data_IF_180717264522
#
_entry.id   IF_180717264522
#
_cell.length_a   1.000
_cell.length_b   1.000
_cell.length_c   1.000
_cell.angle_alpha   90.00
_cell.angle_beta   90.00
_cell.angle_gamma   90.00
#
_symmetry.space_group_name_H-M   'P 1'
#
loop_
_entity.id
_entity.type
_entity.pdbx_description
1 polymer ?
#
# COMPACT_ATOMS: atom_id res chain seq x y z
N UNK A 1 -7.67 19.89 -10.88
CA UNK A 1 -7.12 19.04 -11.32
C UNK A 1 -7.62 17.59 -10.63
N UNK A 2 -8.54 17.54 -11.53
CA UNK A 2 -8.76 15.64 -11.53
C UNK A 2 -7.58 15.08 -11.84
N UNK A 3 -6.71 15.13 -12.18
CA UNK A 3 -5.18 15.08 -12.35
C UNK A 3 -4.50 13.95 -11.02
N UNK A 4 -4.72 14.81 -9.91
CA UNK A 4 -4.11 14.96 -8.70
C UNK A 4 -4.95 13.53 -8.07
N UNK A 5 -5.84 13.90 -8.34
CA UNK A 5 -7.20 12.88 -7.99
C UNK A 5 -6.36 11.65 -8.11
N UNK A 6 -6.76 11.45 -9.81
CA UNK A 6 -6.20 9.95 -10.76
C UNK A 6 -4.87 9.00 -10.47
N UNK A 7 -3.63 9.92 -9.65
CA UNK A 7 -2.77 10.21 -9.77
C UNK A 7 -3.03 9.16 -7.94
N UNK A 8 -3.39 9.74 -7.24
CA UNK A 8 -3.54 9.36 -5.86
C UNK A 8 -3.77 7.87 -6.14
N UNK A 9 -5.20 7.71 -6.45
CA UNK A 9 -5.90 6.93 -7.11
C UNK A 9 -5.02 5.59 -7.46
N UNK A 10 -4.04 5.77 -8.49
CA UNK A 10 -2.99 4.82 -9.68
C UNK A 10 -2.26 4.38 -8.25
N UNK A 11 -1.69 5.35 -7.27
CA UNK A 11 -0.91 5.14 -6.81
C UNK A 11 -1.61 4.06 -5.48
N UNK A 12 -2.33 4.38 -5.05
CA UNK A 12 -3.12 3.60 -4.05
C UNK A 12 -3.65 2.00 -4.89
N UNK A 13 -4.13 2.16 -5.70
CA UNK A 13 -4.31 0.89 -6.57
C UNK A 13 -2.62 -0.14 -6.59
N UNK A 14 -1.41 0.61 -7.17
CA UNK A 14 -0.15 0.28 -7.42
C UNK A 14 0.28 -0.48 -5.92
N UNK A 15 -0.10 0.44 -4.98
CA UNK A 15 0.41 -0.08 -3.80
C UNK A 15 -0.71 -1.29 -3.42
N UNK A 16 -1.71 -1.27 -3.98
CA UNK A 16 -2.47 -2.76 -3.27
C UNK A 16 -1.94 -4.08 -4.00
N UNK A 17 -1.74 -3.81 -5.12
CA UNK A 17 -1.23 -4.81 -6.15
C UNK A 17 0.58 -5.29 -5.22
N UNK A 18 1.41 -4.47 -5.32
CA UNK A 18 2.30 -4.37 -4.38
C UNK A 18 2.45 -5.66 -3.57
N UNK A 19 1.29 -4.78 -2.60
CA UNK A 19 1.01 -5.51 -1.35
C UNK A 19 0.51 -6.86 -1.63
N UNK A 20 -0.34 -7.82 -2.39
CA UNK A 20 -1.05 -8.85 -3.03
C UNK A 20 0.58 -9.82 -3.23
N UNK A 21 1.02 -9.04 -4.42
CA UNK A 21 2.42 -9.67 -4.71
C UNK A 21 3.15 -9.86 -3.64
N UNK A 22 3.13 -9.22 -2.69
CA UNK A 22 4.53 -9.43 -1.28
C UNK A 22 3.96 -10.32 -0.73
N UNK A 23 2.55 -10.88 -0.10
CA UNK A 23 2.16 -10.90 0.41
C UNK A 23 1.96 -13.04 0.23
N UNK A 24 1.48 -13.07 -1.28
CA UNK A 24 1.90 -14.60 -1.77
C UNK A 24 3.31 -14.63 -1.91
N UNK A 25 3.83 -13.81 -2.28
CA UNK A 25 5.48 -14.47 -1.69
C UNK A 25 6.14 -14.78 -0.47
N UNK A 26 5.22 -13.82 0.85
CA UNK A 26 5.64 -14.50 1.88
C UNK A 26 5.03 -15.30 2.40
N UNK A 27 3.75 -15.56 1.72
CA UNK A 27 3.06 -17.32 2.19
C UNK A 27 4.29 -17.84 1.34
N UNK A 28 4.74 -18.22 0.17
CA UNK A 28 5.36 -19.16 -0.29
C UNK A 28 6.21 -19.01 0.56
N UNK A 29 7.07 -18.16 0.55
CA UNK A 29 8.40 -18.34 1.75
C UNK A 29 7.86 -18.98 3.26
N UNK A 30 7.30 -18.69 3.32
CA UNK A 30 6.63 -19.26 4.73
C UNK A 30 6.46 -21.26 4.81
N UNK A 31 6.11 -21.47 3.75
CA UNK A 31 5.97 -22.57 3.14
C UNK A 31 7.22 -23.02 3.11
N UNK A 32 8.16 -22.80 2.60
CA UNK A 32 9.05 -23.25 2.15
C UNK A 32 10.63 -23.27 3.87
N UNK A 33 9.88 -22.43 4.47
CA UNK A 33 10.76 -22.56 5.40
C UNK A 33 10.24 -23.14 6.67
N UNK A 34 9.12 -23.73 6.60
CA UNK A 34 8.61 -24.60 7.05
C UNK A 34 8.55 -25.96 7.02
N UNK A 35 9.00 -26.25 5.79
CA UNK A 35 9.48 -27.64 5.18
C UNK A 35 10.77 -27.57 5.04
N UNK A 36 11.69 -26.59 5.40
CA UNK A 36 12.88 -26.86 5.92
C UNK A 36 13.94 -26.63 4.67
N UNK A 37 12.83 -25.84 3.79
CA UNK A 37 14.13 -25.41 2.42
C UNK A 37 14.02 -24.14 2.23
N UNK A 38 13.91 -23.18 2.99
CA UNK A 38 14.66 -21.51 3.52
C UNK A 38 15.08 -21.69 4.54
N UNK A 39 15.53 -19.92 4.60
CA UNK A 39 16.59 -19.24 5.45
C UNK A 39 15.70 -18.75 6.37
N UNK A 40 16.47 -18.27 7.72
CA UNK A 40 15.93 -17.24 8.25
C UNK A 40 15.83 -16.20 7.73
N UNK A 41 16.78 -16.07 6.94
CA UNK A 41 17.53 -14.86 6.48
C UNK A 41 16.38 -14.39 5.69
N UNK A 42 16.30 -15.71 4.70
CA UNK A 42 14.62 -15.59 3.64
C UNK A 42 13.17 -15.47 3.91
N UNK A 43 13.44 -15.65 4.59
CA UNK A 43 12.04 -16.06 5.19
C UNK A 43 12.02 -14.90 6.00
N UNK A 44 12.92 -13.95 6.79
CA UNK A 44 12.87 -12.75 7.42
C UNK A 44 12.75 -11.36 6.47
N UNK A 45 13.62 -11.50 5.19
CA UNK A 45 13.36 -10.69 3.97
C UNK A 45 11.94 -10.66 3.41
N UNK A 46 11.21 -11.59 2.81
CA UNK A 46 10.10 -11.59 2.60
C UNK A 46 8.80 -11.04 3.44
N UNK A 47 9.47 -11.39 5.07
CA UNK A 47 8.45 -10.63 5.74
C UNK A 47 8.54 -8.96 5.97
N UNK A 48 9.83 -9.04 5.42
CA UNK A 48 10.09 -7.30 5.98
C UNK A 48 9.65 -6.44 4.79
N UNK A 49 9.65 -6.87 3.41
CA UNK A 49 9.05 -6.49 2.32
C UNK A 49 7.93 -6.70 2.67
N UNK A 50 7.07 -7.79 2.69
CA UNK A 50 5.32 -7.56 2.90
C UNK A 50 5.24 -6.35 4.04
N UNK A 51 5.56 -6.54 5.32
CA UNK A 51 5.73 -5.41 5.90
C UNK A 51 5.34 -4.27 5.40
N UNK A 52 7.14 -4.10 4.22
CA UNK A 52 6.82 -2.52 3.79
C UNK A 52 5.65 -2.10 3.16
N UNK A 53 5.20 -3.40 2.40
CA UNK A 53 4.21 -3.39 1.50
C UNK A 53 2.89 -2.39 1.69
N UNK A 54 2.58 -3.56 3.57
CA UNK A 54 1.63 -3.10 3.91
C UNK A 54 1.26 -1.55 4.22
N UNK A 55 2.53 -0.85 4.54
CA UNK A 55 2.91 0.66 4.90
C UNK A 55 2.29 1.24 3.95
N UNK A 56 3.06 0.73 2.80
CA UNK A 56 3.14 1.67 1.44
C UNK A 56 1.49 1.74 1.22
N UNK A 57 0.81 0.55 1.00
CA UNK A 57 -0.61 0.93 0.78
C UNK A 57 -1.62 1.65 1.91
N UNK A 58 -1.46 1.37 2.74
CA UNK A 58 -1.65 2.09 4.34
C UNK A 58 -1.38 4.21 3.98
N UNK A 59 -0.34 4.11 3.82
CA UNK A 59 -0.05 5.66 3.28
C UNK A 59 -0.55 6.21 2.11
N UNK A 60 -0.69 5.01 1.05
CA UNK A 60 -1.31 5.61 -0.11
C UNK A 60 -3.07 5.77 0.03
N UNK A 61 -3.69 4.71 0.90
CA UNK A 61 -4.77 4.68 1.20
C UNK A 61 -5.07 6.23 1.87
N UNK A 62 -4.62 6.59 2.87
CA UNK A 62 -4.43 7.93 3.91
C UNK A 62 -4.54 8.57 2.67
N UNK A 63 -3.28 8.94 1.88
CA UNK A 63 -3.24 10.01 0.78
C UNK A 63 -4.55 10.27 0.06
N UNK A 64 -4.80 9.49 -0.78
CA UNK A 64 -6.05 9.26 -1.46
C UNK A 64 -7.30 9.67 -0.22
N UNK A 65 -7.04 9.13 0.36
CA UNK A 65 -8.60 10.14 1.39
C UNK A 65 -8.09 11.24 1.73
N UNK A 66 -7.10 11.41 2.43
CA UNK A 66 -6.69 12.92 2.67
C UNK A 66 -6.98 13.97 1.53
N UNK A 67 -6.76 13.80 0.21
CA UNK A 67 -6.67 14.43 -0.89
C UNK A 67 -8.43 14.87 -1.11
N UNK A 68 -8.95 13.45 -1.36
CA UNK A 68 -10.38 13.45 -1.76
C UNK A 68 -11.04 14.27 -0.73
N UNK A 69 -10.90 14.40 0.66
CA UNK A 69 -11.45 15.17 1.46
C UNK A 69 -11.50 16.13 1.74
N UNK A 70 -10.26 17.01 1.37
CA UNK A 70 -9.61 18.01 0.82
C UNK A 70 -10.09 18.89 -0.46
N UNK A 71 -10.70 17.77 -1.17
CA UNK A 71 -11.54 19.10 -2.35
C UNK A 71 -12.79 19.12 -2.01
N UNK A 72 -13.52 17.42 -1.44
CA UNK A 72 -14.65 18.23 -0.70
C UNK A 72 -15.11 19.36 0.14
N UNK A 73 -14.09 19.59 0.91
CA UNK A 73 -13.67 20.69 2.00
C UNK A 73 -13.61 21.78 1.23
N UNK A 74 -13.11 22.03 0.12
CA UNK A 74 -13.18 23.16 -0.47
C UNK A 74 -14.01 23.13 -1.50
N UNK A 75 -15.07 22.22 -1.88
CA UNK A 75 -16.00 22.55 -2.70
C UNK A 75 -16.96 22.45 -1.73
N UNK A 76 -17.52 22.29 -0.38
CA UNK A 76 -17.98 22.19 0.18
C UNK A 76 -17.98 23.63 0.87
N UNK A 77 -17.15 23.68 1.39
CA UNK A 77 -16.75 25.47 1.97
C UNK A 77 -16.33 26.55 1.21
N UNK A 78 -17.34 27.06 0.64
CA UNK A 78 -16.45 28.58 0.02
C UNK A 78 -15.37 28.83 0.89
N UNK A 79 -14.91 28.70 2.13
CA UNK A 79 -13.59 29.37 2.29
C UNK A 79 -13.74 30.39 2.11
N UNK A 80 -13.95 30.64 1.62
CA UNK A 80 -13.73 31.65 1.64
C UNK A 80 -13.82 32.78 2.53
N UNK A 81 -13.62 32.53 3.01
CA UNK A 81 -13.38 32.95 3.62
C UNK A 81 -12.61 33.66 3.65
#
# INVERSE_FOLDING_TARGET
>A
MLFRSDAALLKYRSAEKALNSAQVAFRYEAEKYAAGRSTTFDYNDAKTRMQKAESDQIQAKYEFIFRTKILDFYAGFPLTL
#
